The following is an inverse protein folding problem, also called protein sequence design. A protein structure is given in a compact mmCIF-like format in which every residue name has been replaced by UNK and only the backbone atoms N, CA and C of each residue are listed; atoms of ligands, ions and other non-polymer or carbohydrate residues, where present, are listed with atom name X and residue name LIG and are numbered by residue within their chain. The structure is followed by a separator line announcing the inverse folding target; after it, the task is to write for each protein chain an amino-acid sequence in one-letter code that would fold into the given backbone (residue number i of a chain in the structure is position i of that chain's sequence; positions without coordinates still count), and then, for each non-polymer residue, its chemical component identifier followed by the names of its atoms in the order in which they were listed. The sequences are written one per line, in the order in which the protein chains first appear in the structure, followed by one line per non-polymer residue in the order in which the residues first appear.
data_IF_854357780337
#
_entry.id   IF_854357780337
#
_cell.length_a   1.000
_cell.length_b   1.000
_cell.length_c   1.000
_cell.angle_alpha   90.00
_cell.angle_beta   90.00
_cell.angle_gamma   90.00
#
_symmetry.space_group_name_H-M   'P 1'
#
loop_
_entity.id
_entity.type
_entity.pdbx_description
1 polymer ?
#
# COMPACT_ATOMS: atom_id res chain seq x y z
N UNK A 1 18.35 28.75 -25.42
CA UNK A 1 18.23 28.03 -24.56
C UNK A 1 16.93 27.43 -24.25
N UNK A 2 16.00 27.87 -24.56
CA UNK A 2 14.52 27.58 -24.50
C UNK A 2 14.13 26.21 -24.72
N UNK A 3 15.50 25.75 -25.45
CA UNK A 3 14.71 23.71 -26.22
C UNK A 3 15.21 23.08 -24.97
N UNK A 4 15.83 23.17 -24.24
CA UNK A 4 16.18 22.41 -23.30
C UNK A 4 15.16 22.47 -21.64
N UNK A 5 14.33 23.43 -21.65
CA UNK A 5 13.75 23.98 -20.65
C UNK A 5 12.31 22.78 -20.84
N UNK A 6 11.51 22.35 -22.12
CA UNK A 6 10.57 21.26 -22.62
C UNK A 6 10.99 20.54 -22.28
N UNK A 7 11.98 19.36 -22.78
CA UNK A 7 12.67 18.23 -22.35
C UNK A 7 12.35 17.74 -20.83
N UNK A 8 13.34 18.72 -20.17
CA UNK A 8 12.97 18.56 -18.78
C UNK A 8 11.77 18.77 -18.11
N UNK A 9 10.75 19.83 -18.65
CA UNK A 9 9.60 19.88 -18.06
C UNK A 9 8.84 18.18 -18.34
N UNK A 10 8.92 17.19 -19.51
CA UNK A 10 8.39 15.97 -20.11
C UNK A 10 8.93 15.07 -18.99
N UNK A 11 10.03 15.01 -18.57
CA UNK A 11 10.35 14.11 -17.32
C UNK A 11 9.52 14.14 -16.08
N UNK A 12 9.92 15.84 -15.69
CA UNK A 12 9.26 16.16 -14.13
C UNK A 12 7.38 15.30 -14.37
N UNK A 13 6.74 15.82 -15.43
CA UNK A 13 5.33 15.45 -15.62
C UNK A 13 4.88 13.52 -15.48
N UNK A 14 6.09 13.04 -16.19
CA UNK A 14 6.13 11.65 -16.11
C UNK A 14 6.42 11.06 -14.73
N UNK A 15 7.30 11.68 -14.00
CA UNK A 15 7.51 11.15 -12.69
C UNK A 15 6.85 11.60 -11.72
N UNK A 16 5.78 13.02 -12.52
CA UNK A 16 4.59 13.22 -10.60
C UNK A 16 3.50 11.73 -11.18
N UNK A 17 3.48 11.80 -12.24
CA UNK A 17 2.13 10.85 -12.26
C UNK A 17 2.25 9.85 -11.76
N UNK A 18 3.34 9.34 -11.35
CA UNK A 18 3.35 7.78 -10.76
C UNK A 18 3.07 7.88 -9.27
N UNK A 19 3.46 9.20 -9.00
CA UNK A 19 3.49 9.10 -7.35
C UNK A 19 2.19 9.83 -7.22
N UNK A 20 0.94 9.58 -7.82
CA UNK A 20 -0.68 10.11 -7.39
C UNK A 20 -1.48 8.77 -7.45
N UNK A 21 -1.30 7.46 -8.05
CA UNK A 21 -1.52 6.53 -8.15
C UNK A 21 -1.76 5.85 -6.37
N UNK A 22 -2.35 5.98 -5.98
CA UNK A 22 -2.78 5.34 -4.67
C UNK A 22 -3.25 3.92 -4.78
N UNK A 23 -2.45 3.05 -5.15
CA UNK A 23 -2.87 1.33 -5.27
C UNK A 23 -3.77 1.07 -3.91
N UNK A 24 -4.61 0.34 -4.24
CA UNK A 24 -5.52 -0.10 -3.26
C UNK A 24 -4.62 -1.00 -2.06
N UNK A 25 -4.85 -1.03 -1.04
CA UNK A 25 -4.73 -1.95 -0.11
C UNK A 25 -4.64 -3.55 -0.79
N UNK A 26 -3.84 -4.42 -1.65
CA UNK A 26 -3.60 -5.79 -1.38
C UNK A 26 -4.32 -6.86 -0.32
N UNK A 27 -5.44 -7.11 -0.11
CA UNK A 27 -5.32 -8.23 0.86
C UNK A 27 -5.44 -9.54 0.42
N UNK A 28 -3.91 -10.09 0.17
CA UNK A 28 -3.50 -11.61 -0.01
C UNK A 28 -4.61 -12.42 1.06
N UNK A 29 -5.63 -12.90 0.54
CA UNK A 29 -6.55 -14.63 1.42
C UNK A 29 -5.28 -15.81 1.36
N UNK A 30 -4.25 -15.77 0.70
CA UNK A 30 -3.49 -16.87 0.39
C UNK A 30 -2.83 -17.42 1.95
N UNK A 31 -3.76 -18.07 2.88
CA UNK A 31 -3.05 -19.12 3.82
C UNK A 31 -1.85 -19.80 3.43
N UNK A 32 -0.61 -19.16 3.94
CA UNK A 32 0.58 -19.93 3.76
C UNK A 32 1.30 -20.28 4.90
N UNK A 33 2.16 -21.38 4.73
CA UNK A 33 2.93 -21.37 5.81
C UNK A 33 4.21 -22.49 5.29
N UNK A 34 5.59 -22.13 5.67
CA UNK A 34 6.49 -22.63 5.36
C UNK A 34 6.58 -24.25 5.87
N UNK A 35 6.02 -24.11 6.90
CA UNK A 35 6.27 -25.59 7.46
C UNK A 35 7.48 -26.37 7.49
N UNK A 36 8.51 -25.95 7.79
CA UNK A 36 9.73 -26.29 7.81
C UNK A 36 10.22 -26.31 9.25
N UNK A 37 10.42 -27.71 9.28
CA UNK A 37 10.94 -28.29 10.54
C UNK A 37 9.49 -28.35 11.56
N UNK A 38 8.52 -28.35 11.34
CA UNK A 38 7.56 -28.65 11.82
C UNK A 38 6.73 -29.97 12.10
N UNK A 39 6.48 -30.39 13.29
CA UNK A 39 5.85 -31.47 13.58
C UNK A 39 4.62 -32.26 13.63
N UNK A 40 3.98 -30.41 13.74
CA UNK A 40 2.19 -30.50 13.93
C UNK A 40 1.89 -29.20 13.69
N UNK A 41 2.85 -28.30 12.66
CA UNK A 41 2.17 -27.33 12.47
C UNK A 41 1.99 -27.32 11.14
N UNK A 42 1.13 -25.78 10.64
CA UNK A 42 0.32 -25.33 9.42
C UNK A 42 -0.92 -25.22 9.57
N UNK A 43 -1.59 -25.44 11.19
CA UNK A 43 -3.13 -25.13 11.43
C UNK A 43 -3.21 -23.88 11.35
N UNK A 44 -3.78 -23.09 10.36
CA UNK A 44 -4.66 -21.67 9.70
C UNK A 44 -5.79 -22.05 9.74
N UNK A 45 -6.99 -21.07 10.91
CA UNK A 45 -7.99 -20.67 10.76
C UNK A 45 -8.73 -19.70 9.74
N UNK A 46 -9.31 -19.96 8.70
CA UNK A 46 -9.62 -18.53 7.93
C UNK A 46 -11.04 -18.03 8.07
N UNK A 47 -11.39 -17.01 8.80
CA UNK A 47 -13.16 -16.80 8.66
C UNK A 47 -12.68 -15.15 8.06
N UNK A 48 -13.98 -14.98 7.37
CA UNK A 48 -13.86 -13.14 7.14
C UNK A 48 -14.83 -12.82 8.64
N UNK A 49 -14.14 -11.34 8.96
CA UNK A 49 -13.90 -10.53 10.09
C UNK A 49 -14.20 -9.19 9.77
N UNK A 50 -15.21 -8.46 9.72
CA UNK A 50 -15.29 -7.35 9.68
C UNK A 50 -14.29 -6.40 10.44
N UNK A 51 -13.44 -6.24 10.32
CA UNK A 51 -12.40 -5.54 11.68
C UNK A 51 -11.82 -3.80 10.59
N UNK A 52 -12.22 -3.31 11.17
CA UNK A 52 -11.91 -1.99 10.84
C UNK A 52 -10.30 -1.36 11.18
N UNK A 53 -9.52 -1.42 9.82
CA UNK A 53 -7.67 -1.56 10.16
C UNK A 53 -7.70 -0.55 9.01
N UNK A 54 -6.85 0.90 9.61
CA UNK A 54 -6.34 1.73 8.99
C UNK A 54 -4.64 1.27 8.90
N UNK A 55 -3.83 1.30 7.52
CA UNK A 55 -2.70 1.26 7.50
C UNK A 55 -2.64 2.82 7.14
N UNK A 56 -2.00 3.68 7.57
CA UNK A 56 -1.65 4.99 7.26
C UNK A 56 -0.44 5.30 7.32
N UNK A 57 0.60 6.42 6.46
CA UNK A 57 1.92 6.82 6.44
C UNK A 57 2.72 6.16 5.89
N UNK A 58 2.55 4.99 5.42
CA UNK A 58 3.60 3.86 4.59
C UNK A 58 3.95 4.80 3.36
N UNK A 59 5.13 4.91 3.26
CA UNK A 59 5.86 5.24 2.05
C UNK A 59 6.80 4.70 1.66
N UNK A 60 7.21 3.95 0.76
CA UNK A 60 8.48 3.34 0.22
C UNK A 60 8.83 3.60 -1.22
N UNK A 61 10.36 4.16 -0.88
CA UNK A 61 10.93 4.77 -2.72
C UNK A 61 12.03 3.96 -2.61
N UNK A 62 12.40 3.44 -3.97
CA UNK A 62 13.48 2.69 -4.69
C UNK A 62 14.48 3.74 -4.54
N UNK A 63 14.49 5.09 -5.14
CA UNK A 63 14.97 6.09 -5.26
C UNK A 63 14.54 7.44 -5.00
N UNK A 64 15.45 8.33 -4.58
CA UNK A 64 14.60 9.58 -3.61
C UNK A 64 14.08 9.52 -2.58
N UNK A 65 13.15 10.38 -2.29
CA UNK A 65 12.49 10.87 -0.90
C UNK A 65 11.15 10.24 -0.92
N UNK A 66 10.68 9.42 0.12
CA UNK A 66 9.86 9.01 0.57
C UNK A 66 9.07 9.78 1.71
N UNK A 67 7.85 10.13 1.67
CA UNK A 67 6.83 11.07 2.69
C UNK A 67 5.50 10.69 2.62
N UNK A 68 5.44 10.26 3.52
CA UNK A 68 3.99 9.78 4.10
C UNK A 68 3.16 10.74 5.23
N UNK A 69 1.96 10.75 4.89
CA UNK A 69 1.27 11.81 6.01
C UNK A 69 -0.42 11.15 6.54
N UNK A 70 -0.62 11.18 7.07
CA UNK A 70 -1.82 10.74 7.20
C UNK A 70 -3.03 12.25 8.24
N UNK A 71 -4.31 12.26 7.88
CA UNK A 71 -4.88 13.24 8.86
C UNK A 71 -6.36 12.45 8.63
N UNK A 72 -7.36 12.03 9.63
CA UNK A 72 -8.61 12.16 9.86
C UNK A 72 -8.64 9.85 9.35
N UNK A 73 -7.34 9.42 10.07
CA UNK A 73 -7.56 8.23 9.55
C UNK A 73 -8.09 6.79 10.65
N UNK A 74 -9.47 7.49 10.42
CA UNK A 74 -10.62 6.58 11.00
C UNK A 74 -10.74 5.44 10.75
N UNK A 75 -11.46 4.30 11.21
CA UNK A 75 -11.63 3.00 10.82
C UNK A 75 -12.60 2.38 11.76
N UNK A 76 -13.88 2.22 11.13
CA UNK A 76 -15.31 2.53 11.58
C UNK A 76 -15.72 1.15 10.81
N UNK A 77 -16.39 0.53 11.36
CA UNK A 77 -17.25 -0.57 10.96
C UNK A 77 -19.11 -0.08 11.15
N UNK A 78 -19.42 0.07 10.10
CA UNK A 78 -20.73 0.74 9.69
C UNK A 78 -21.92 -0.37 10.02
N UNK A 79 -22.75 -0.26 10.69
CA UNK A 79 -23.54 -1.38 11.32
C UNK A 79 -25.00 -0.88 10.23
N UNK A 80 -25.22 -1.04 8.84
CA UNK A 80 -26.46 -0.63 8.51
C UNK A 80 -27.42 -1.47 8.86
N UNK A 81 -27.97 -1.37 9.92
CA UNK A 81 -29.16 -2.45 10.58
C UNK A 81 -30.27 -1.61 10.96
#
# INVERSE_FOLDING_TARGET
MLKKAFAASAIVAAAAGVLFTGAPAMANSNAFTSGNGSVLGGNQVIADLDIPVNVCGTAVAVLGIANAKCVDSEASIENEG
#
